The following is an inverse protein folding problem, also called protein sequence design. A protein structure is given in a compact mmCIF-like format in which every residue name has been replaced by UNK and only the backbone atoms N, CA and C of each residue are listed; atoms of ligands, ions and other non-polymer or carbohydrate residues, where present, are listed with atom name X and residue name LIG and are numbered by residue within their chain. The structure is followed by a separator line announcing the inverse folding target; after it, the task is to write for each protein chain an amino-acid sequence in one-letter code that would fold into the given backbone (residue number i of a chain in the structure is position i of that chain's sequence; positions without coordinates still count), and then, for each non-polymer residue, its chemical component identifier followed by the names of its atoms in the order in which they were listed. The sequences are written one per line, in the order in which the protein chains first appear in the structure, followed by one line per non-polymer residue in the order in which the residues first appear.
data_IF_946227374820
#
_entry.id   IF_946227374820
#
_cell.length_a   1.000
_cell.length_b   1.000
_cell.length_c   1.000
_cell.angle_alpha   90.00
_cell.angle_beta   90.00
_cell.angle_gamma   90.00
#
_symmetry.space_group_name_H-M   'P 1'
#
loop_
_entity.id
_entity.type
_entity.pdbx_description
1 polymer ?
#
# COMPACT_ATOMS: atom_id res chain seq x y z
N UNK A 1 3.61 15.83 -14.00
CA UNK A 1 3.69 14.47 -12.83
C UNK A 1 3.70 13.31 -13.75
N UNK A 2 4.37 12.24 -13.38
CA UNK A 2 4.75 10.99 -14.05
C UNK A 2 5.78 10.36 -13.11
N UNK A 3 6.94 11.14 -12.29
CA UNK A 3 8.51 10.44 -12.01
C UNK A 3 8.08 9.77 -10.48
N UNK A 4 7.26 10.14 -9.93
CA UNK A 4 6.94 9.63 -8.45
C UNK A 4 6.43 8.45 -7.99
N UNK A 5 5.15 7.85 -8.93
CA UNK A 5 4.32 6.74 -8.60
C UNK A 5 4.98 5.22 -8.34
N UNK A 6 6.25 5.23 -9.31
CA UNK A 6 6.84 4.06 -9.30
C UNK A 6 8.20 4.05 -8.28
N UNK A 7 8.40 5.41 -7.77
CA UNK A 7 9.15 5.43 -6.70
C UNK A 7 8.31 4.97 -5.23
N UNK A 8 7.11 5.62 -5.24
CA UNK A 8 5.65 5.29 -3.85
C UNK A 8 5.83 4.24 -3.73
N UNK A 9 5.15 3.40 -5.18
CA UNK A 9 5.00 1.69 -5.37
C UNK A 9 6.30 1.19 -4.49
N UNK A 10 7.46 1.44 -5.03
CA UNK A 10 8.33 0.27 -4.48
C UNK A 10 8.89 0.98 -3.24
N UNK A 11 9.02 2.33 -2.33
CA UNK A 11 8.91 2.28 -0.65
C UNK A 11 8.46 2.02 -0.04
N UNK A 12 6.50 1.50 -0.65
CA UNK A 12 5.56 0.86 -0.21
C UNK A 12 5.40 -0.27 -0.03
N UNK A 13 6.23 -0.91 -1.17
CA UNK A 13 6.84 -2.36 -1.23
C UNK A 13 7.44 -2.54 0.02
N UNK A 14 8.85 -2.09 -0.21
CA UNK A 14 9.79 -1.91 1.30
C UNK A 14 9.49 -1.97 2.65
N UNK A 15 7.85 -1.20 2.22
CA UNK A 15 7.34 -0.89 3.67
C UNK A 15 6.65 -2.14 4.68
N UNK A 16 5.90 -2.58 3.61
CA UNK A 16 5.12 -3.53 3.85
C UNK A 16 6.37 -4.74 3.99
N UNK A 17 7.49 -4.99 3.35
CA UNK A 17 8.33 -6.17 3.66
C UNK A 17 8.85 -5.98 5.27
N UNK A 18 9.59 -4.55 5.53
CA UNK A 18 9.85 -4.24 6.75
C UNK A 18 9.34 -4.57 7.68
N UNK A 19 7.58 -4.38 7.99
CA UNK A 19 6.80 -4.61 8.53
C UNK A 19 6.47 -6.40 8.91
N UNK A 20 6.32 -7.04 7.76
CA UNK A 20 6.54 -8.59 7.99
C UNK A 20 7.94 -9.41 8.40
N UNK A 21 8.93 -8.45 8.83
CA UNK A 21 10.42 -9.27 8.82
C UNK A 21 10.84 -9.89 8.13
N UNK A 22 10.96 -9.43 7.21
CA UNK A 22 11.86 -10.58 6.01
C UNK A 22 10.93 -11.76 5.81
N UNK A 23 9.57 -12.19 5.95
CA UNK A 23 9.17 -13.39 5.75
C UNK A 23 8.33 -13.38 3.91
N UNK A 24 7.89 -11.79 3.91
CA UNK A 24 7.34 -11.55 2.52
C UNK A 24 8.66 -11.43 1.39
N UNK A 25 9.52 -11.98 1.92
CA UNK A 25 10.81 -11.42 0.77
C UNK A 25 10.75 -12.29 -0.95
N UNK A 26 9.52 -12.82 -0.94
CA UNK A 26 9.80 -13.81 -1.99
C UNK A 26 8.41 -12.83 -3.03
N UNK A 27 7.49 -12.16 -2.77
CA UNK A 27 6.27 -12.07 -3.76
C UNK A 27 5.84 -11.03 -3.58
N UNK A 28 6.04 -9.89 -2.69
CA UNK A 28 5.24 -8.49 -2.82
C UNK A 28 5.51 -7.68 -3.97
N UNK A 29 4.66 -7.54 -4.80
CA UNK A 29 4.65 -6.81 -5.93
C UNK A 29 3.56 -5.88 -5.88
N UNK A 30 3.40 -4.72 -6.56
CA UNK A 30 2.25 -3.53 -6.13
C UNK A 30 0.73 -3.90 -6.52
N UNK A 31 0.91 -5.17 -7.65
CA UNK A 31 -0.21 -5.77 -7.85
C UNK A 31 -0.71 -7.30 -6.86
N UNK A 32 -0.03 -7.03 -5.69
CA UNK A 32 -0.32 -8.18 -4.90
C UNK A 32 -1.61 -7.96 -3.98
N UNK A 33 -2.44 -8.82 -3.95
CA UNK A 33 -3.43 -8.01 -2.80
C UNK A 33 -2.78 -8.89 -1.19
N UNK A 34 -2.47 -7.82 -0.49
CA UNK A 34 -1.78 -7.77 0.56
C UNK A 34 -2.83 -8.10 1.51
N UNK A 35 -4.15 -7.80 1.46
CA UNK A 35 -4.92 -8.35 2.51
C UNK A 35 -5.56 -10.04 2.21
N UNK A 36 -5.54 -10.15 1.04
CA UNK A 36 -6.15 -11.99 0.63
C UNK A 36 -4.94 -12.62 1.05
N UNK A 37 -3.66 -12.16 1.05
CA UNK A 37 -2.43 -13.12 1.58
C UNK A 37 -2.01 -12.74 2.49
N UNK A 38 -2.85 -11.78 3.87
CA UNK A 38 -2.32 -12.16 5.12
C UNK A 38 -1.21 -11.34 5.53
N UNK A 39 -0.53 -10.31 4.26
CA UNK A 39 -0.10 -10.17 4.79
C UNK A 39 0.08 -8.06 5.04
N UNK A 40 -0.86 -7.81 5.21
CA UNK A 40 -1.63 -6.73 5.73
C UNK A 40 -2.91 -6.78 6.46
N UNK A 41 -2.39 -6.63 7.75
CA UNK A 41 -4.00 -6.84 9.05
C UNK A 41 -4.64 -5.24 9.14
N UNK A 42 -5.29 -5.04 9.72
CA UNK A 42 -5.85 -3.71 9.84
C UNK A 42 -4.91 -3.21 10.75
N UNK A 43 -4.43 -2.96 11.12
CA UNK A 43 -2.98 -2.24 11.66
C UNK A 43 -1.89 -1.93 10.59
N UNK A 44 -1.25 -2.97 10.27
CA UNK A 44 -0.57 -2.65 9.18
C UNK A 44 -1.41 -1.83 7.68
N UNK A 45 -2.89 -1.77 7.70
CA UNK A 45 -3.53 -1.35 6.53
C UNK A 45 -3.02 0.37 6.95
N UNK A 46 -3.97 0.85 8.61
CA UNK A 46 -3.61 2.39 8.79
C UNK A 46 -2.21 2.70 8.61
N UNK A 47 -1.43 2.00 8.78
CA UNK A 47 0.20 2.17 8.96
C UNK A 47 0.70 2.61 7.80
N UNK A 48 0.42 1.75 6.90
CA UNK A 48 0.82 2.19 5.18
C UNK A 48 0.19 3.35 4.40
N UNK A 49 -1.04 3.24 4.91
CA UNK A 49 -2.21 4.71 4.93
C UNK A 49 -1.54 5.54 4.78
N UNK A 50 -1.26 5.66 6.75
CA UNK A 50 -0.63 6.93 6.92
C UNK A 50 1.10 7.41 6.48
N UNK A 51 1.87 6.31 5.79
CA UNK A 51 2.82 6.53 5.11
C UNK A 51 3.16 7.27 4.24
N UNK A 52 2.11 6.56 3.18
CA UNK A 52 1.44 7.06 1.65
C UNK A 52 0.89 8.29 1.88
N UNK A 53 0.18 8.52 2.75
CA UNK A 53 0.25 10.25 2.98
C UNK A 53 0.74 11.47 3.27
N UNK A 54 1.85 10.86 3.99
CA UNK A 54 3.06 11.45 4.55
C UNK A 54 4.34 11.85 3.32
N UNK A 55 4.35 10.51 2.67
CA UNK A 55 4.89 10.43 1.68
C UNK A 55 4.61 11.28 0.33
N UNK A 56 3.57 11.22 -0.01
CA UNK A 56 2.85 11.65 -1.20
C UNK A 56 2.33 13.29 -1.17
N UNK A 57 2.13 13.63 0.10
CA UNK A 57 1.17 14.40 0.44
C UNK A 57 0.02 14.50 0.06
N UNK A 58 -0.94 13.21 0.38
CA UNK A 58 -1.93 13.25 -0.24
C UNK A 58 -2.67 12.85 0.89
N UNK A 59 -4.49 12.68 0.70
CA UNK A 59 -5.14 12.23 2.21
C UNK A 59 -6.19 11.03 1.47
N UNK A 60 -5.86 9.87 2.20
CA UNK A 60 -6.84 8.73 2.07
C UNK A 60 -7.63 8.72 2.58
N UNK A 61 -8.82 8.46 1.64
CA UNK A 61 -10.42 8.34 2.38
C UNK A 61 -10.77 7.10 2.35
N UNK A 62 -10.69 6.42 3.52
CA UNK A 62 -11.22 4.99 3.80
C UNK A 62 -12.24 4.41 4.11
N UNK A 63 -13.49 6.44 3.76
CA UNK A 63 -14.96 5.32 3.26
C UNK A 63 -15.29 5.45 2.16
N UNK A 64 -14.37 5.39 1.28
CA UNK A 64 -14.98 5.54 -0.36
C UNK A 64 -13.81 3.81 -0.98
N UNK A 65 -12.33 3.43 0.14
CA UNK A 65 -11.86 2.81 -0.25
C UNK A 65 -12.62 1.27 0.50
N UNK A 66 -12.73 0.46 -0.76
CA UNK A 66 -13.54 -1.36 -0.88
C UNK A 66 -12.56 -1.78 -0.19
N UNK A 67 -11.91 -2.09 0.55
CA UNK A 67 -11.04 -3.22 0.94
C UNK A 67 -11.33 -4.71 0.46
N UNK A 68 -13.11 -5.23 0.12
CA UNK A 68 -13.43 -6.33 0.00
C UNK A 68 -12.34 -6.53 -2.03
N UNK A 69 -12.37 -5.68 -2.15
CA UNK A 69 -11.81 -5.91 -3.84
C UNK A 69 -10.25 -6.77 -3.66
N UNK A 70 -9.59 -6.91 -2.94
CA UNK A 70 -8.47 -7.02 -2.22
C UNK A 70 -7.53 -5.54 -2.55
N UNK A 71 -6.96 -5.62 -1.47
CA UNK A 71 -5.81 -4.56 -1.02
C UNK A 71 -4.37 -4.32 -1.93
N UNK A 72 -4.58 -3.78 -3.32
CA UNK A 72 -2.93 -3.36 -3.89
C UNK A 72 -2.26 -2.23 -3.48
N UNK A 73 -1.15 -2.07 -3.59
CA UNK A 73 -0.12 -1.05 -3.33
C UNK A 73 -0.42 0.00 -4.56
N UNK A 74 -1.37 -0.55 -5.62
CA UNK A 74 -1.74 0.21 -6.84
C UNK A 74 -2.79 0.57 -6.80
N UNK A 75 -3.50 -0.04 -6.06
CA UNK A 75 -5.07 0.49 -5.82
C UNK A 75 -4.70 1.47 -4.75
N UNK A 76 -3.96 1.66 -3.88
CA UNK A 76 -3.47 2.69 -2.78
C UNK A 76 -3.48 4.13 -3.23
N UNK A 77 -2.11 3.52 -4.07
CA UNK A 77 -1.91 4.89 -5.00
C UNK A 77 -3.08 5.64 -5.89
N UNK A 78 -3.56 4.49 -6.20
CA UNK A 78 -4.43 5.11 -7.58
C UNK A 78 -5.98 5.69 -6.64
N UNK A 79 -6.25 5.48 -5.46
CA UNK A 79 -7.33 5.94 -4.56
C UNK A 79 -7.34 7.43 -4.08
N UNK A 80 -5.90 7.59 -4.14
CA UNK A 80 -5.12 8.76 -3.39
C UNK A 80 -4.82 9.90 -4.55
N UNK A 81 -5.42 9.54 -5.90
CA UNK A 81 -4.64 10.03 -7.36
C UNK A 81 -6.17 10.61 -7.63
N UNK A 82 -7.43 10.49 -7.23
CA UNK A 82 -9.07 10.45 -7.80
C UNK A 82 -9.26 11.68 -6.95
#
# INVERSE_FOLDING_TARGET
MGKDTAELENELVDWVRKWNEQEADAVVTPETDLSGTGLLDSMALVGLVSYLEERADVSFDFATFDPHGGVTIRGLIGHCAG
#
